data_IF_317142605168
#
_entry.id   IF_317142605168
#
_cell.length_a   1.000
_cell.length_b   1.000
_cell.length_c   1.000
_cell.angle_alpha   90.00
_cell.angle_beta   90.00
_cell.angle_gamma   90.00
#
_symmetry.space_group_name_H-M   'P 1'
#
loop_
_entity.id
_entity.type
_entity.pdbx_description
1 polymer ?
#
# COMPACT_ATOMS: atom_id res chain seq x y z
N UNK A 1 -0.82 16.17 -34.22
CA UNK A 1 -0.64 16.61 -32.27
C UNK A 1 -2.24 15.05 -31.69
N UNK A 2 -1.99 14.36 -31.38
CA UNK A 2 -3.08 13.71 -30.50
C UNK A 2 -3.34 14.43 -29.18
N UNK A 3 -4.59 15.05 -29.14
CA UNK A 3 -4.71 15.92 -27.60
C UNK A 3 -4.82 14.41 -26.87
N UNK A 4 -3.89 14.41 -25.90
CA UNK A 4 -3.91 13.29 -24.61
C UNK A 4 -5.06 13.43 -23.82
N UNK A 5 -6.25 12.35 -24.07
CA UNK A 5 -7.63 12.61 -23.80
C UNK A 5 -7.47 12.21 -22.50
N UNK A 6 -8.01 13.06 -21.79
CA UNK A 6 -8.08 13.18 -20.00
C UNK A 6 -8.70 11.83 -19.43
N UNK A 7 -8.32 10.75 -18.67
CA UNK A 7 -8.76 9.57 -18.50
C UNK A 7 -9.32 9.74 -17.46
N UNK A 8 -10.29 9.69 -16.79
CA UNK A 8 -10.59 9.66 -15.87
C UNK A 8 -11.12 7.78 -15.13
N UNK A 9 -10.67 7.72 -13.69
CA UNK A 9 -10.23 6.57 -13.15
C UNK A 9 -10.63 6.37 -11.90
N UNK A 10 -10.97 5.27 -10.86
CA UNK A 10 -10.74 5.30 -9.69
C UNK A 10 -9.41 4.75 -9.26
N UNK A 11 -8.58 5.74 -8.68
CA UNK A 11 -7.37 5.01 -8.04
C UNK A 11 -7.01 5.51 -6.53
N UNK A 12 -6.42 4.54 -5.66
CA UNK A 12 -5.87 4.36 -4.20
C UNK A 12 -4.69 5.65 -4.76
N UNK A 13 -4.48 7.11 -4.19
CA UNK A 13 -4.06 7.82 -3.67
C UNK A 13 -3.21 7.60 -2.51
N UNK A 14 -1.93 7.67 -2.61
CA UNK A 14 -0.81 7.62 -1.43
C UNK A 14 -0.24 9.02 -1.21
N UNK A 15 -0.39 10.41 -0.31
CA UNK A 15 0.55 11.38 -0.40
C UNK A 15 1.26 11.10 0.83
N UNK A 16 2.50 11.61 0.69
CA UNK A 16 3.51 11.04 1.94
C UNK A 16 4.37 12.44 2.03
N UNK A 17 4.93 13.29 3.19
CA UNK A 17 5.52 14.43 3.66
C UNK A 17 6.55 14.29 4.79
N UNK A 18 7.44 14.95 4.75
CA UNK A 18 8.33 14.80 5.70
C UNK A 18 7.77 15.98 6.74
N UNK A 19 7.56 15.53 8.15
CA UNK A 19 7.77 16.51 9.68
C UNK A 19 8.96 17.22 9.79
N UNK A 20 8.27 18.75 9.63
CA UNK A 20 9.63 19.29 10.69
C UNK A 20 10.75 19.70 8.82
N UNK A 21 10.22 19.31 8.01
CA UNK A 21 11.29 19.84 6.76
C UNK A 21 12.48 20.54 7.08
N UNK A 22 11.42 22.01 7.08
CA UNK A 22 12.30 23.09 7.29
C UNK A 22 13.65 23.42 8.47
N UNK A 23 13.11 22.45 9.26
CA UNK A 23 14.29 22.53 10.74
C UNK A 23 15.27 21.37 10.08
N UNK A 24 14.89 20.48 9.65
CA UNK A 24 16.09 19.30 9.06
C UNK A 24 17.09 20.45 7.69
N UNK A 25 16.40 21.23 6.93
CA UNK A 25 17.19 21.83 6.05
C UNK A 25 17.69 22.64 6.53
N UNK A 26 17.28 23.22 7.74
CA UNK A 26 18.05 24.45 8.85
C UNK A 26 19.83 23.66 9.19
N UNK A 27 19.50 22.94 9.52
CA UNK A 27 20.56 21.51 10.60
C UNK A 27 21.63 21.10 9.56
N UNK A 28 21.01 21.07 8.48
CA UNK A 28 22.27 20.09 7.47
C UNK A 28 21.30 20.02 6.01
N UNK A 29 20.94 20.92 5.15
CA UNK A 29 20.62 20.86 3.93
C UNK A 29 21.12 19.93 2.95
N UNK A 30 21.88 19.84 3.20
CA UNK A 30 22.96 18.71 1.96
C UNK A 30 23.10 17.32 2.66
N UNK A 31 23.07 16.87 4.07
CA UNK A 31 22.65 15.83 4.46
C UNK A 31 21.00 15.29 4.41
N UNK A 32 20.33 16.24 4.61
CA UNK A 32 19.22 15.99 4.58
C UNK A 32 18.72 15.76 3.45
N UNK A 33 19.08 16.04 2.01
CA UNK A 33 18.49 15.72 0.98
C UNK A 33 19.01 14.26 0.18
N UNK A 34 20.36 14.13 0.95
CA UNK A 34 21.42 12.92 0.41
C UNK A 34 20.27 11.99 1.26
N UNK A 35 20.07 11.93 2.12
CA UNK A 35 19.37 11.10 3.02
C UNK A 35 17.74 10.83 2.47
N UNK A 36 17.04 11.83 2.47
CA UNK A 36 15.56 11.66 1.65
C UNK A 36 15.95 10.93 0.45
N UNK A 37 16.95 10.73 -0.79
CA UNK A 37 17.14 10.97 -1.99
C UNK A 37 17.64 9.06 -1.92
N UNK A 38 18.02 8.46 -0.90
CA UNK A 38 18.61 7.46 -0.68
C UNK A 38 17.40 6.41 0.29
N UNK A 39 16.53 6.99 0.89
CA UNK A 39 15.61 6.87 1.08
C UNK A 39 14.93 6.33 0.79
N UNK A 40 14.48 7.52 -0.43
CA UNK A 40 13.65 7.58 -1.85
C UNK A 40 13.53 6.08 -2.12
N UNK A 41 15.28 5.76 -2.94
CA UNK A 41 15.64 4.88 -3.64
C UNK A 41 15.54 3.40 -3.46
N UNK A 42 15.85 3.59 -2.00
CA UNK A 42 16.23 2.31 -1.35
C UNK A 42 14.97 1.58 -0.46
N UNK A 43 14.27 2.38 0.17
CA UNK A 43 13.09 2.11 0.54
C UNK A 43 11.82 2.38 -0.21
N UNK A 44 11.51 3.57 -0.82
CA UNK A 44 10.23 3.65 -1.09
C UNK A 44 9.69 3.22 -2.57
N UNK A 45 10.71 3.32 -3.95
CA UNK A 45 10.98 2.77 -5.24
C UNK A 45 10.77 1.21 -4.90
N UNK A 46 11.28 0.45 -4.35
CA UNK A 46 11.30 -0.89 -4.65
C UNK A 46 9.67 -1.41 -3.71
N UNK A 47 9.22 -0.19 -2.49
CA UNK A 47 7.99 -1.02 -1.84
C UNK A 47 7.15 -0.18 -3.03
N UNK A 48 7.11 0.80 -3.58
CA UNK A 48 6.20 0.89 -4.63
C UNK A 48 5.97 0.01 -5.57
N UNK A 49 7.23 -0.76 -6.17
CA UNK A 49 7.13 -1.68 -7.19
C UNK A 49 6.58 -3.08 -7.20
N UNK A 50 6.98 -2.96 -5.97
CA UNK A 50 6.67 -4.42 -5.04
C UNK A 50 5.05 -4.33 -5.08
N UNK A 51 4.29 -3.18 -4.25
CA UNK A 51 2.82 -3.05 -4.59
C UNK A 51 2.23 -2.64 -5.81
N UNK A 52 2.80 -2.55 -6.88
CA UNK A 52 2.19 -2.06 -7.92
C UNK A 52 1.53 -1.01 -8.02
N UNK A 53 2.11 -0.17 -7.37
CA UNK A 53 1.82 1.48 -7.59
C UNK A 53 2.98 2.12 -8.60
N UNK A 54 2.64 3.24 -8.18
CA UNK A 54 3.50 4.34 -9.34
C UNK A 54 3.64 5.85 -8.61
N UNK A 55 5.30 6.46 -8.85
CA UNK A 55 5.56 7.15 -8.41
C UNK A 55 4.60 8.01 -9.45
N UNK A 56 4.06 9.13 -8.73
CA UNK A 56 3.40 10.11 -9.64
C UNK A 56 3.89 11.10 -9.92
N UNK A 57 4.26 12.13 -8.74
CA UNK A 57 5.26 13.08 -8.62
C UNK A 57 6.33 13.45 -6.92
N UNK A 58 7.20 13.67 -7.39
CA UNK A 58 8.03 14.27 -5.99
C UNK A 58 7.76 15.82 -6.12
N UNK A 59 7.56 15.81 -4.68
CA UNK A 59 7.55 17.92 -4.46
C UNK A 59 8.58 18.16 -3.25
N UNK A 60 9.56 18.01 -3.59
CA UNK A 60 11.05 18.37 -2.49
C UNK A 60 10.98 17.16 -1.66
N UNK A 61 10.42 17.48 -0.13
CA UNK A 61 10.26 16.55 0.54
C UNK A 61 8.82 15.43 0.60
N UNK A 62 7.71 15.80 -0.47
CA UNK A 62 6.44 15.21 -0.85
C UNK A 62 6.88 14.01 -1.61
N UNK A 63 6.14 13.06 -1.64
CA UNK A 63 5.46 12.28 -2.66
C UNK A 63 4.51 12.06 -2.90
N UNK A 64 3.56 11.98 -3.84
CA UNK A 64 2.64 11.20 -4.59
C UNK A 64 2.50 10.01 -5.29
N UNK A 65 2.46 8.96 -5.00
CA UNK A 65 2.30 7.69 -5.45
C UNK A 65 0.27 7.53 -6.30
N UNK A 66 0.09 6.46 -6.67
CA UNK A 66 -1.01 6.09 -7.18
C UNK A 66 -1.01 4.57 -7.10
N UNK A 67 -1.79 3.74 -6.96
CA UNK A 67 -2.10 2.14 -6.81
C UNK A 67 -3.50 1.98 -7.46
N UNK A 68 -3.71 0.83 -8.13
CA UNK A 68 -5.31 0.45 -8.13
C UNK A 68 -5.72 0.00 -7.96
N UNK A 69 -5.08 -0.70 -6.29
CA UNK A 69 -5.73 -1.11 -5.27
C UNK A 69 -5.52 -0.16 -3.60
N UNK A 70 -6.70 -0.55 -3.08
CA UNK A 70 -6.44 0.29 -1.68
C UNK A 70 -5.48 -0.42 -0.83
N UNK A 71 -5.62 -1.61 -0.82
CA UNK A 71 -5.08 -2.82 -0.09
C UNK A 71 -3.59 -2.33 -0.27
N UNK A 72 -3.12 -2.04 -1.78
CA UNK A 72 -1.87 -2.05 -1.91
C UNK A 72 -1.21 -0.99 -1.17
N UNK A 73 -1.95 -0.14 -1.89
CA UNK A 73 -1.51 1.48 -0.81
C UNK A 73 -1.31 1.44 0.65
N UNK A 74 -2.14 0.52 1.25
CA UNK A 74 -2.02 1.00 3.00
C UNK A 74 -0.89 0.02 3.14
N UNK A 75 -0.79 -1.47 2.45
CA UNK A 75 0.36 -2.37 2.96
C UNK A 75 1.84 -1.21 2.42
N UNK A 76 1.82 -0.97 1.04
CA UNK A 76 3.06 -0.20 0.78
C UNK A 76 3.41 1.04 2.19
N UNK A 77 2.17 2.03 2.95
CA UNK A 77 3.00 3.04 3.29
C UNK A 77 3.03 2.33 4.70
N UNK A 78 2.21 1.24 5.02
CA UNK A 78 2.67 0.61 6.62
C UNK A 78 4.14 0.20 6.73
N UNK A 79 4.67 -0.69 5.45
CA UNK A 79 6.03 -1.54 5.30
C UNK A 79 6.95 0.25 5.30
N UNK A 80 6.18 1.41 4.30
CA UNK A 80 7.50 2.14 3.92
C UNK A 80 7.26 3.05 5.78
N UNK A 81 5.99 3.33 6.20
CA UNK A 81 6.76 3.61 7.82
C UNK A 81 7.89 3.05 8.53
N UNK A 82 7.51 1.47 8.34
CA UNK A 82 8.71 1.05 8.91
C UNK A 82 9.77 0.98 8.66
N UNK A 83 10.24 1.05 7.09
CA UNK A 83 11.41 1.22 6.93
C UNK A 83 12.01 2.35 7.39
N UNK A 84 11.66 3.27 7.37
CA UNK A 84 11.91 4.83 7.82
C UNK A 84 11.94 4.67 9.40
N UNK A 85 11.11 4.39 10.53
CA UNK A 85 11.71 3.83 11.78
C UNK A 85 13.14 2.65 11.55
N UNK A 86 13.14 2.00 11.04
CA UNK A 86 14.32 1.28 11.18
C UNK A 86 15.80 2.01 10.72
N UNK A 87 15.25 3.16 9.03
CA UNK A 87 16.38 3.96 8.65
C UNK A 87 17.04 4.74 10.00
N UNK A 88 16.12 5.57 10.75
CA UNK A 88 16.38 6.28 12.09
C UNK A 88 16.62 5.80 13.24
N UNK A 89 17.05 4.83 13.40
CA UNK A 89 17.90 3.92 14.22
C UNK A 89 19.35 3.99 14.37
N UNK A 90 19.68 4.62 15.53
CA UNK A 90 21.21 5.32 15.25
C UNK A 90 21.00 6.37 15.26
N UNK A 91 20.20 7.30 14.78
CA UNK A 91 20.04 8.86 14.41
C UNK A 91 20.01 10.06 15.84
N UNK A 92 20.46 11.02 16.20
CA UNK A 92 20.18 11.79 16.86
C UNK A 92 18.52 12.12 16.69
N UNK A 93 17.66 12.53 17.08
CA UNK A 93 16.09 12.98 17.08
C UNK A 93 15.89 13.87 16.59
N UNK A 94 16.70 14.83 16.85
CA UNK A 94 17.03 15.89 16.08
C UNK A 94 17.19 15.78 14.21
N UNK A 95 17.61 14.88 14.03
CA UNK A 95 17.95 14.60 12.88
C UNK A 95 17.28 13.37 12.13
N UNK A 96 16.19 12.77 12.55
CA UNK A 96 15.06 11.82 11.90
C UNK A 96 13.95 12.43 11.50
N UNK A 97 14.21 11.49 10.23
CA UNK A 97 13.51 12.11 8.99
C UNK A 97 12.05 10.96 9.39
N UNK A 98 10.81 11.78 10.20
CA UNK A 98 9.57 10.98 10.14
C UNK A 98 8.99 11.48 8.92
N UNK A 99 7.87 10.54 8.65
CA UNK A 99 6.88 10.76 7.33
C UNK A 99 5.36 10.96 7.97
N UNK A 100 5.09 11.90 7.92
CA UNK A 100 2.88 11.68 7.67
C UNK A 100 2.54 11.06 6.31
N UNK A 101 1.41 10.35 5.95
CA UNK A 101 0.60 9.42 5.36
C UNK A 101 -0.34 9.81 5.27
N UNK A 102 -1.00 10.29 3.74
CA UNK A 102 -2.44 10.40 4.02
C UNK A 102 -2.92 9.35 2.84
N UNK A 103 -3.94 8.78 3.16
CA UNK A 103 -4.45 7.77 1.98
C UNK A 103 -5.76 7.74 1.46
N UNK A 104 -6.23 7.96 0.34
CA UNK A 104 -7.50 8.14 -0.31
C UNK A 104 -7.80 7.52 -1.44
N UNK A 105 -9.12 6.68 -1.38
CA UNK A 105 -9.83 6.29 -2.58
C UNK A 105 -11.04 7.30 -3.40
N UNK A 106 -10.06 7.44 -4.48
CA UNK A 106 -11.35 8.21 -5.49
C UNK A 106 -11.08 8.69 -6.96
N UNK A 107 -11.95 9.44 -7.39
CA UNK A 107 -12.05 9.13 -8.75
C UNK A 107 -11.37 10.30 -9.20
N UNK A 108 -10.06 10.30 -10.19
CA UNK A 108 -8.70 11.26 -11.02
C UNK A 108 -8.96 11.03 -11.92
N UNK A 109 -8.65 12.43 -12.88
CA UNK A 109 -8.06 12.61 -13.87
C UNK A 109 -6.60 12.29 -13.75
N UNK A 110 -6.43 11.77 -15.24
CA UNK A 110 -5.36 11.33 -15.75
C UNK A 110 -5.10 12.03 -17.09
N UNK A 111 -3.55 13.12 -16.77
CA UNK A 111 -2.73 13.50 -17.89
C UNK A 111 -1.79 13.34 -17.97
N UNK A 112 -1.65 12.57 -19.61
CA UNK A 112 -0.30 12.29 -19.16
C UNK A 112 0.72 11.11 -18.17
N UNK A 113 1.08 11.95 -17.18
CA UNK A 113 1.85 11.55 -16.11
C UNK A 113 1.81 12.09 -14.60
N UNK A 114 0.86 13.08 -14.99
CA UNK A 114 0.11 13.09 -13.73
C UNK A 114 -1.32 13.36 -13.46
N UNK A 115 -1.94 13.31 -11.87
CA UNK A 115 -2.96 13.04 -11.65
C UNK A 115 -3.82 14.45 -11.09
N UNK A 116 -4.72 14.82 -11.21
CA UNK A 116 -5.70 15.74 -10.57
C UNK A 116 -6.80 15.36 -10.30
N UNK A 117 -7.71 15.86 -9.55
CA UNK A 117 -9.11 15.76 -9.16
C UNK A 117 -9.08 16.13 -7.39
N UNK A 118 -10.05 15.79 -7.03
CA UNK A 118 -10.41 16.00 -5.94
C UNK A 118 -10.19 14.34 -4.44
N UNK A 119 -9.65 13.54 -5.59
CA UNK A 119 -9.12 12.59 -4.74
C UNK A 119 -7.73 12.46 -4.49
N UNK A 120 -7.29 13.04 -5.32
CA UNK A 120 -5.71 13.88 -5.07
C UNK A 120 -4.95 14.95 -4.01
N UNK A 121 -6.35 15.74 -3.82
CA UNK A 121 -6.50 17.13 -3.14
C UNK A 121 -6.92 16.06 -1.29
N UNK A 122 -7.82 15.24 -1.24
CA UNK A 122 -8.03 14.54 -0.23
C UNK A 122 -6.92 13.51 0.55
N UNK A 123 -6.25 13.26 -0.67
CA UNK A 123 -5.07 12.17 -0.22
C UNK A 123 -3.85 13.15 0.48
N UNK A 124 -3.75 14.58 0.36
CA UNK A 124 -2.84 15.48 0.22
C UNK A 124 -3.23 16.11 2.24
N UNK A 125 -4.80 16.31 1.75
CA UNK A 125 -5.68 16.87 3.23
C UNK A 125 -5.46 15.38 4.33
N UNK A 126 -5.65 14.45 4.19
CA UNK A 126 -5.71 13.50 4.99
C UNK A 126 -3.97 13.53 5.73
N UNK A 127 -3.19 13.25 4.92
CA UNK A 127 -1.34 13.65 4.80
C UNK A 127 -1.07 14.68 5.82
N UNK A 128 -1.70 15.99 5.67
CA UNK A 128 -1.68 16.91 6.75
C UNK A 128 -2.28 16.78 7.88
N UNK A 129 -3.48 16.36 7.62
CA UNK A 129 -4.13 15.49 9.38
C UNK A 129 -3.33 14.90 9.92
N UNK A 130 -2.65 13.85 9.56
CA UNK A 130 -1.70 12.53 10.02
C UNK A 130 -0.70 13.17 11.04
N UNK A 131 -0.77 12.88 11.89
CA UNK A 131 0.35 13.15 13.24
C UNK A 131 1.89 12.21 12.85
N UNK A 132 2.86 12.70 13.52
CA UNK A 132 3.96 12.50 13.17
C UNK A 132 4.68 11.07 13.22
N UNK A 133 4.83 10.12 12.05
CA UNK A 133 4.97 8.81 11.98
C UNK A 133 3.49 8.22 11.51
N UNK A 134 2.63 8.65 11.58
CA UNK A 134 0.97 8.38 11.54
C UNK A 134 0.23 8.32 9.76
N UNK A 135 -0.42 7.35 9.78
CA UNK A 135 -0.62 6.51 8.34
C UNK A 135 -2.42 7.37 9.26
N UNK A 136 -2.90 8.66 7.85
CA UNK A 136 -4.44 8.42 7.87
C UNK A 136 -5.09 8.79 6.46
N UNK A 137 -5.86 7.58 6.67
CA UNK A 137 -6.73 6.96 5.59
C UNK A 137 -8.47 7.21 5.66
N UNK A 138 -8.92 7.61 4.36
CA UNK A 138 -10.34 7.89 4.11
C UNK A 138 -11.15 6.79 4.74
N UNK A 139 -12.65 7.09 4.48
CA UNK A 139 -13.59 6.04 5.00
C UNK A 139 -13.85 5.17 3.85
N UNK A 140 -13.54 5.53 2.78
CA UNK A 140 -13.80 5.09 1.65
C UNK A 140 -12.21 3.74 1.36
N UNK A 141 -11.55 3.91 1.88
CA UNK A 141 -9.94 3.13 1.71
C UNK A 141 -10.04 2.32 3.30
N UNK A 142 -10.63 2.26 4.22
CA UNK A 142 -11.28 2.06 5.73
C UNK A 142 -12.02 0.74 5.08
N UNK A 143 -13.10 0.97 4.50
CA UNK A 143 -14.07 -0.13 4.02
C UNK A 143 -13.46 -1.20 3.06
N UNK A 144 -12.45 -0.80 2.16
CA UNK A 144 -11.76 -1.69 1.31
C UNK A 144 -10.72 -2.69 2.10
N UNK A 145 -10.35 -2.03 3.32
CA UNK A 145 -9.29 -2.51 4.17
C UNK A 145 -9.51 -3.25 5.35
N UNK A 146 -10.68 -2.89 5.92
CA UNK A 146 -11.11 -3.44 7.57
C UNK A 146 -10.92 -4.81 7.71
N UNK A 147 -11.25 -5.66 6.37
CA UNK A 147 -11.88 -6.96 6.36
C UNK A 147 -10.52 -7.66 5.66
N UNK A 148 -9.57 -7.33 5.00
CA UNK A 148 -8.36 -8.03 4.21
C UNK A 148 -6.71 -7.34 5.22
N UNK A 149 -7.04 -6.68 5.90
CA UNK A 149 -5.64 -6.59 6.84
C UNK A 149 -5.62 -6.62 7.87
N UNK A 150 -4.92 -7.04 8.93
CA UNK A 150 -4.85 -7.26 10.31
C UNK A 150 -3.93 -6.10 10.84
N UNK A 151 -4.88 -4.56 10.46
CA UNK A 151 -4.57 -3.37 11.28
C UNK A 151 -5.49 -2.84 12.03
N UNK A 152 -5.30 -2.38 13.09
CA UNK A 152 -6.19 -1.75 14.26
C UNK A 152 -6.26 -0.38 13.81
N UNK A 153 -7.41 0.88 13.86
CA UNK A 153 -7.65 1.46 13.05
C UNK A 153 -8.49 2.41 13.92
N UNK A 154 -8.31 3.54 14.75
CA UNK A 154 -8.75 4.66 14.86
C UNK A 154 -9.48 5.76 14.88
N UNK A 155 -10.76 5.87 14.82
CA UNK A 155 -11.52 6.98 14.05
C UNK A 155 -10.86 8.16 14.66
N UNK A 156 -11.04 9.00 13.72
CA UNK A 156 -10.63 10.07 13.73
C UNK A 156 -11.85 11.72 13.69
N UNK A 157 -12.73 11.23 13.57
CA UNK A 157 -14.21 11.46 13.07
C UNK A 157 -14.57 11.77 11.57
N UNK A 158 -15.41 12.70 11.20
CA UNK A 158 -15.55 13.37 9.88
C UNK A 158 -14.99 14.58 10.01
N UNK A 159 -14.23 14.77 9.01
CA UNK A 159 -13.60 16.66 8.49
C UNK A 159 -14.18 16.83 7.29
N UNK A 160 -14.45 18.31 7.73
CA UNK A 160 -15.05 18.32 6.20
C UNK A 160 -13.75 19.47 5.45
N UNK A 161 -13.46 18.80 4.26
CA UNK A 161 -12.60 19.34 3.15
C UNK A 161 -13.21 20.48 2.34
N UNK A 162 -12.53 21.34 2.59
CA UNK A 162 -12.43 22.33 1.45
C UNK A 162 -12.42 21.42 -0.18
N UNK A 163 -13.88 22.25 -0.45
CA UNK A 163 -14.21 21.56 -2.13
C UNK A 163 -14.73 20.62 -2.17
N UNK A 164 -15.25 19.74 -0.99
CA UNK A 164 -15.62 18.37 -0.83
C UNK A 164 -17.25 18.59 0.04
N UNK A 165 -18.19 18.31 -1.11
CA UNK A 165 -20.01 18.59 -0.59
C UNK A 165 -19.54 17.93 0.95
N UNK A 166 -19.17 16.64 0.90
CA UNK A 166 -19.50 15.85 2.15
C UNK A 166 -18.75 15.75 3.32
N UNK A 167 -18.61 16.01 4.88
CA UNK A 167 -17.69 15.29 5.49
C UNK A 167 -17.32 14.32 5.12
N UNK A 168 -15.70 13.83 5.24
CA UNK A 168 -15.42 12.83 4.97
C UNK A 168 -14.77 12.02 6.64
N UNK A 169 -15.34 11.03 6.65
CA UNK A 169 -14.72 9.97 7.27
C UNK A 169 -12.96 9.60 7.87
N UNK A 170 -12.05 10.37 8.93
CA UNK A 170 -11.02 9.60 8.60
C UNK A 170 -10.52 8.76 9.93
N UNK A 171 -9.43 7.83 9.12
CA UNK A 171 -9.19 6.55 9.84
C UNK A 171 -7.78 7.52 10.82
N UNK A 172 -7.09 6.45 12.01
CA UNK A 172 -5.60 6.55 11.38
C UNK A 172 -5.32 5.25 12.00
N UNK A 173 -4.28 4.51 11.10
CA UNK A 173 -3.79 3.41 11.68
C UNK A 173 -2.67 3.36 12.59
N UNK A 174 -2.94 2.58 13.49
CA UNK A 174 -2.55 2.42 14.77
C UNK A 174 -1.13 2.33 14.44
N UNK A 175 -0.48 2.98 15.10
CA UNK A 175 1.34 2.98 15.42
C UNK A 175 1.92 1.37 15.94
N UNK A 176 1.27 0.64 16.99
CA UNK A 176 1.68 -0.50 17.44
C UNK A 176 1.43 -1.70 16.35
N UNK A 177 0.51 -1.71 15.15
CA UNK A 177 0.20 -2.58 14.49
C UNK A 177 1.43 -2.00 13.60
N UNK A 178 1.76 -1.33 13.24
CA UNK A 178 2.88 -0.60 11.82
C UNK A 178 4.10 -1.22 12.86
N UNK A 179 4.34 -1.29 14.08
CA UNK A 179 5.60 -1.96 14.18
C UNK A 179 5.80 -3.67 14.54
N UNK A 180 4.12 -4.45 14.55
CA UNK A 180 4.05 -5.80 14.53
C UNK A 180 4.08 -6.30 13.07
N UNK A 181 3.51 -5.35 11.85
CA UNK A 181 3.50 -6.40 10.92
C UNK A 181 4.42 -6.65 10.31
N UNK A 182 4.36 -8.51 9.74
CA UNK A 182 6.06 -9.04 9.24
C UNK A 182 5.85 -8.96 7.54
N UNK A 183 4.72 -7.83 7.42
CA UNK A 183 4.68 -8.31 5.71
C UNK A 183 3.43 -9.46 5.53
N UNK A 184 3.01 -9.30 4.18
CA UNK A 184 1.87 -9.97 3.48
C UNK A 184 2.54 -11.71 4.13
N UNK A 185 2.25 -12.71 5.26
CA UNK A 185 2.16 -14.11 5.15
C UNK A 185 2.88 -14.08 4.05
N UNK A 186 4.13 -14.42 3.40
CA UNK A 186 4.96 -15.63 2.72
C UNK A 186 4.42 -16.98 3.17
N UNK A 187 3.79 -17.48 2.65
CA UNK A 187 3.27 -18.70 2.62
C UNK A 187 4.61 -19.25 3.34
N UNK A 188 4.93 -19.35 4.55
CA UNK A 188 6.65 -20.09 4.46
C UNK A 188 6.37 -21.34 3.25
N UNK A 189 7.50 -21.94 2.54
CA UNK A 189 7.32 -23.10 1.79
C UNK A 189 6.72 -23.93 2.95
N UNK A 190 5.27 -24.82 2.54
CA UNK A 190 5.50 -25.32 3.71
C UNK A 190 6.29 -26.98 3.73
N UNK A 191 7.02 -26.80 4.91
CA UNK A 191 8.49 -28.04 5.06
C UNK A 191 8.10 -29.14 3.84
N UNK A 192 9.01 -28.78 3.07
CA UNK A 192 9.17 -30.03 1.92
C UNK A 192 9.17 -31.38 2.82
N UNK A 193 8.16 -32.46 2.64
CA UNK A 193 7.71 -33.54 3.16
C UNK A 193 9.28 -34.25 3.30
N UNK A 194 10.16 -34.96 3.73
CA UNK A 194 11.55 -35.61 3.60
C UNK A 194 11.26 -36.93 2.60
N UNK A 195 10.02 -37.14 2.16
CA UNK A 195 10.25 -37.68 0.99
C UNK A 195 9.42 -37.23 0.19
N UNK A 196 10.16 -37.18 -1.36
CA UNK A 196 9.56 -37.02 -2.32
C UNK A 196 7.87 -37.03 -2.18
N UNK A 197 6.54 -36.66 -2.42
CA UNK A 197 5.36 -36.82 -2.96
C UNK A 197 4.82 -35.90 -3.58
N UNK A 198 4.04 -36.87 -4.29
CA UNK A 198 3.09 -35.95 -5.52
C UNK A 198 1.55 -35.63 -4.83
N UNK A 199 1.07 -34.53 -4.31
CA UNK A 199 -0.34 -34.55 -4.13
C UNK A 199 -1.41 -34.15 -5.60
N UNK A 200 -2.13 -34.92 -5.72
CA UNK A 200 -3.23 -35.33 -6.68
C UNK A 200 -4.38 -35.19 -6.20
N UNK A 201 -5.01 -33.89 -7.03
CA UNK A 201 -6.19 -33.34 -6.73
C UNK A 201 -6.59 -34.20 -7.85
N UNK A 202 -8.19 -34.33 -7.78
CA UNK A 202 -9.07 -34.84 -8.32
C UNK A 202 -9.57 -33.68 -8.82
N UNK A 203 -9.33 -33.64 -9.90
CA UNK A 203 -10.16 -32.57 -11.40
C UNK A 203 -11.48 -33.12 -12.17
N UNK A 204 -12.39 -31.73 -11.54
CA UNK A 204 -13.76 -32.27 -11.31
C UNK A 204 -13.80 -32.42 -13.64
N UNK A 205 -14.58 -33.03 -13.66
CA UNK A 205 -14.97 -33.43 -15.32
C UNK A 205 -16.31 -32.58 -15.47
N UNK A 206 -15.87 -31.32 -16.37
CA UNK A 206 -16.93 -30.47 -16.44
C UNK A 206 -17.55 -30.52 -17.70
N UNK A 207 -17.24 -31.57 -18.23
CA UNK A 207 -18.22 -32.40 -19.25
C UNK A 207 -19.34 -33.24 -18.71
N UNK A 208 -20.89 -32.97 -18.84
CA UNK A 208 -22.09 -33.59 -19.19
C UNK A 208 -21.88 -34.76 -19.32
N UNK A 209 -21.07 -35.22 -20.52
CA UNK A 209 -20.98 -36.95 -20.15
C UNK A 209 -20.76 -37.85 -19.21
N UNK A 210 -21.64 -38.62 -18.81
CA UNK A 210 -21.50 -39.60 -17.57
C UNK A 210 -20.53 -40.78 -18.38
N UNK A 211 -19.96 -41.17 -19.42
CA UNK A 211 -19.35 -41.99 -19.45
C UNK A 211 -17.50 -41.43 -19.15
N UNK A 212 -17.64 -40.12 -19.21
CA UNK A 212 -16.45 -39.81 -19.19
C UNK A 212 -16.21 -39.63 -17.20
N UNK A 213 -17.28 -39.55 -16.67
CA UNK A 213 -17.34 -39.86 -15.12
C UNK A 213 -16.10 -40.76 -14.38
N UNK A 214 -16.42 -42.31 -15.29
CA UNK A 214 -16.05 -43.58 -14.67
C UNK A 214 -14.74 -43.17 -15.14
N UNK A 215 -13.68 -42.21 -16.04
CA UNK A 215 -12.29 -42.67 -16.36
C UNK A 215 -12.17 -41.38 -15.59
N UNK A 216 -12.25 -40.24 -15.27
CA UNK A 216 -11.66 -39.09 -14.23
C UNK A 216 -11.30 -40.41 -12.86
N UNK A 217 -12.47 -41.00 -12.72
CA UNK A 217 -12.14 -41.61 -11.09
C UNK A 217 -11.16 -42.89 -10.87
N UNK A 218 -10.75 -43.48 -12.37
CA UNK A 218 -10.29 -44.14 -13.03
C UNK A 218 -8.68 -43.71 -12.83
N UNK A 219 -8.22 -42.43 -13.48
CA UNK A 219 -7.10 -41.87 -13.66
C UNK A 219 -6.67 -41.08 -11.96
N UNK A 220 -7.73 -40.87 -11.16
CA UNK A 220 -7.90 -40.40 -9.96
C UNK A 220 -6.97 -41.21 -8.76
N UNK A 221 -7.59 -42.60 -9.22
CA UNK A 221 -7.26 -43.73 -8.16
C UNK A 221 -6.23 -44.36 -8.58
N UNK A 222 -5.30 -44.44 -10.27
CA UNK A 222 -4.33 -45.42 -10.47
C UNK A 222 -3.15 -43.94 -10.53
N UNK A 223 -3.05 -42.72 -9.64
CA UNK A 223 -2.15 -42.12 -9.38
C UNK A 223 -2.26 -41.74 -7.72
N UNK A 224 -2.85 -42.48 -6.95
CA UNK A 224 -3.37 -42.43 -5.22
C UNK A 224 -2.18 -43.77 -5.21
N UNK A 225 -0.73 -43.20 -4.38
CA UNK A 225 0.14 -44.63 -3.68
C UNK A 225 -1.21 -45.52 -2.86
N UNK A 226 -0.90 -46.62 -3.51
CA UNK A 226 -2.02 -47.72 -2.62
C UNK A 226 -1.31 -47.91 -0.85
N UNK A 227 -3.12 -47.78 -0.27
CA UNK A 227 -2.16 -48.55 1.05
C UNK A 227 -1.35 -49.13 1.17
#
# INVERSE_FOLDING_TARGET
>A
MAEERAQRRLAAIMAADVVGYSRLIELDERGTLAALKERRKEILEPLVRQHQGRIVKVMGDGVLVEFASAVNAVTCAVEFQKGMIAANQGRADDRQIVLRIGINLGDVVVEGRDLFGDGVILAVRLQAIAGSGDICISGSVYDQVKRKLDFSFDELGTHAIKNIAEPVAVYRIVSSTISEYQGPAEKAPLPLPAKPSIAVLPFTNMSHDSEQEAFVDGLTAALRPGD
#
